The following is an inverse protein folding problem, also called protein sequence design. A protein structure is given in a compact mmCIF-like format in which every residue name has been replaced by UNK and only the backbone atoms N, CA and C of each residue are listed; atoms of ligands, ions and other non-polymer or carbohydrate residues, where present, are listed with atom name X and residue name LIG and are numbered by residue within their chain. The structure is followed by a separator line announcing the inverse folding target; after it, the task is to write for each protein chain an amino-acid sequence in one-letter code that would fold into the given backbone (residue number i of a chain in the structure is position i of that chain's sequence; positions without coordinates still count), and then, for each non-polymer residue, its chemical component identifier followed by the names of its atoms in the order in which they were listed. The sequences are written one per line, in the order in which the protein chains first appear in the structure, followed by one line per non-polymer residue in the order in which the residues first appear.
data_IF_659760357250
#
_entry.id   IF_659760357250
#
_cell.length_a   1.000
_cell.length_b   1.000
_cell.length_c   1.000
_cell.angle_alpha   90.00
_cell.angle_beta   90.00
_cell.angle_gamma   90.00
#
_symmetry.space_group_name_H-M   'P 1'
#
loop_
_entity.id
_entity.type
_entity.pdbx_description
1 polymer ?
2 non-polymer ?
3 non-polymer ?
4 water ?
#
# COMPACT_ATOMS: atom_id res chain seq x y z
N UNK A 1 -9.36 -20.60 2.70
CA UNK A 1 -9.27 -19.41 3.55
C UNK A 1 -8.71 -19.67 4.95
N UNK A 2 -8.55 -18.62 5.76
CA UNK A 2 -8.90 -17.24 5.40
C UNK A 2 -7.70 -16.43 4.91
N UNK A 3 -7.96 -15.35 4.19
CA UNK A 3 -6.92 -14.44 3.72
C UNK A 3 -6.54 -13.44 4.82
N UNK A 4 -5.24 -13.23 5.03
CA UNK A 4 -4.80 -12.33 6.09
C UNK A 4 -4.89 -10.87 5.65
N UNK A 5 -5.65 -10.08 6.41
CA UNK A 5 -5.77 -8.65 6.16
C UNK A 5 -5.23 -7.89 7.36
N UNK A 6 -4.31 -6.96 7.12
CA UNK A 6 -3.71 -6.19 8.20
C UNK A 6 -4.32 -4.80 8.28
N UNK A 7 -4.84 -4.46 9.46
CA UNK A 7 -5.48 -3.17 9.66
C UNK A 7 -4.44 -2.08 9.92
N UNK A 8 -4.63 -0.92 9.29
CA UNK A 8 -3.77 0.22 9.54
C UNK A 8 -4.01 0.75 10.95
N UNK A 9 -2.95 1.21 11.59
CA UNK A 9 -3.05 1.73 12.95
C UNK A 9 -3.54 3.17 12.96
N UNK A 10 -4.58 3.44 13.73
CA UNK A 10 -5.12 4.79 13.85
C UNK A 10 -4.51 5.53 15.04
N UNK A 11 -3.96 6.70 14.76
CA UNK A 11 -3.38 7.55 15.80
C UNK A 11 -3.26 8.98 15.28
N UNK A 12 -3.64 9.95 16.10
CA UNK A 12 -3.60 11.35 15.70
C UNK A 12 -4.47 11.62 14.47
N UNK A 13 -5.55 10.87 14.34
CA UNK A 13 -6.45 11.03 13.20
C UNK A 13 -5.80 10.67 11.87
N UNK A 14 -4.70 9.94 11.93
CA UNK A 14 -4.05 9.40 10.74
C UNK A 14 -3.98 7.89 10.89
N UNK A 15 -4.21 7.17 9.81
CA UNK A 15 -4.01 5.72 9.84
C UNK A 15 -2.71 5.38 9.12
N UNK A 16 -1.82 4.68 9.81
CA UNK A 16 -0.52 4.36 9.24
C UNK A 16 -0.27 2.86 9.17
N UNK A 17 0.50 2.45 8.18
CA UNK A 17 0.88 1.05 8.04
C UNK A 17 2.14 0.95 7.18
N UNK A 18 2.97 -0.04 7.48
CA UNK A 18 4.23 -0.24 6.77
C UNK A 18 4.16 -1.51 5.94
N UNK A 19 4.62 -1.42 4.69
CA UNK A 19 4.64 -2.56 3.79
C UNK A 19 6.05 -2.80 3.26
N UNK A 20 6.51 -4.04 3.37
CA UNK A 20 7.82 -4.42 2.88
C UNK A 20 7.72 -4.98 1.47
N UNK A 21 8.59 -4.50 0.58
CA UNK A 21 8.65 -5.03 -0.77
C UNK A 21 9.86 -5.95 -0.91
N UNK A 22 9.60 -7.25 -0.92
CA UNK A 22 10.64 -8.27 -1.06
C UNK A 22 9.99 -9.62 -1.22
N UNK A 23 10.14 -10.23 -2.39
CA UNK A 23 9.43 -11.46 -2.71
C UNK A 23 7.94 -11.23 -2.48
N UNK A 24 7.40 -10.22 -3.16
CA UNK A 24 6.03 -9.81 -2.96
C UNK A 24 5.94 -8.69 -1.94
N UNK A 25 4.73 -8.19 -1.72
CA UNK A 25 4.50 -7.18 -0.70
C UNK A 25 4.03 -7.84 0.59
N UNK A 26 4.52 -7.34 1.72
CA UNK A 26 4.14 -7.89 3.02
C UNK A 26 3.92 -6.79 4.05
N UNK A 27 2.67 -6.62 4.50
CA UNK A 27 1.48 -7.40 4.11
C UNK A 27 0.98 -6.99 2.73
N UNK A 28 0.46 -7.95 1.97
CA UNK A 28 -0.07 -7.67 0.65
C UNK A 28 -1.49 -7.12 0.71
N UNK A 29 -2.21 -7.45 1.78
CA UNK A 29 -3.59 -7.02 1.93
C UNK A 29 -3.79 -6.24 3.22
N UNK A 30 -4.31 -5.03 3.09
CA UNK A 30 -4.51 -4.17 4.25
C UNK A 30 -5.93 -3.62 4.30
N UNK A 31 -6.31 -3.09 5.46
CA UNK A 31 -7.62 -2.50 5.64
C UNK A 31 -7.48 -1.04 6.07
N UNK A 32 -8.30 -0.18 5.47
CA UNK A 32 -8.27 1.25 5.78
C UNK A 32 -9.68 1.75 6.11
N UNK A 33 -9.76 2.73 7.00
CA UNK A 33 -11.02 3.37 7.34
C UNK A 33 -11.33 4.51 6.38
N UNK A 34 -12.55 4.55 5.87
CA UNK A 34 -12.96 5.61 4.95
C UNK A 34 -12.92 6.98 5.62
N UNK A 35 -12.43 7.98 4.89
CA UNK A 35 -12.45 9.35 5.37
C UNK A 35 -11.30 9.75 6.29
N UNK A 36 -10.44 8.79 6.63
CA UNK A 36 -9.29 9.09 7.48
C UNK A 36 -8.01 9.10 6.64
N UNK A 37 -7.26 10.22 6.69
CA UNK A 37 -6.01 10.32 5.92
C UNK A 37 -5.12 9.11 6.16
N UNK A 38 -4.64 8.50 5.08
CA UNK A 38 -3.82 7.30 5.19
C UNK A 38 -2.38 7.57 4.77
N UNK A 39 -1.44 7.02 5.53
CA UNK A 39 -0.04 7.04 5.15
C UNK A 39 0.49 5.62 5.10
N UNK A 40 0.76 5.14 3.89
CA UNK A 40 1.23 3.79 3.68
C UNK A 40 2.71 3.83 3.31
N UNK A 41 3.55 3.39 4.23
CA UNK A 41 4.99 3.45 4.03
C UNK A 41 5.51 2.16 3.41
N UNK A 42 6.06 2.28 2.21
CA UNK A 42 6.67 1.16 1.51
C UNK A 42 8.19 1.18 1.69
N UNK A 43 8.76 0.03 2.02
CA UNK A 43 10.22 -0.10 2.04
C UNK A 43 10.65 -1.08 0.97
N UNK A 44 11.47 -0.61 0.03
CA UNK A 44 11.98 -1.48 -1.02
C UNK A 44 13.23 -2.22 -0.55
N UNK A 45 13.06 -3.49 -0.21
CA UNK A 45 14.15 -4.29 0.35
C UNK A 45 14.76 -5.25 -0.67
N UNK A 46 14.55 -4.96 -1.95
CA UNK A 46 15.09 -5.80 -3.01
C UNK A 46 15.71 -4.96 -4.12
N UNK A 47 16.84 -5.42 -4.68
CA UNK A 47 17.46 -4.71 -5.80
C UNK A 47 16.76 -4.97 -7.13
N UNK A 48 15.74 -5.82 -7.14
CA UNK A 48 14.99 -6.08 -8.38
C UNK A 48 14.20 -4.86 -8.82
N UNK A 49 14.36 -4.45 -10.07
CA UNK A 49 13.61 -3.32 -10.58
C UNK A 49 12.13 -3.61 -10.83
N UNK A 50 11.71 -4.84 -10.59
CA UNK A 50 10.28 -5.16 -10.65
C UNK A 50 9.54 -4.30 -9.62
N UNK A 51 10.27 -3.86 -8.60
CA UNK A 51 9.70 -3.10 -7.49
C UNK A 51 10.11 -1.63 -7.49
N UNK A 52 10.55 -1.11 -8.63
CA UNK A 52 11.07 0.26 -8.67
C UNK A 52 9.97 1.33 -8.62
N UNK A 53 8.72 0.90 -8.74
CA UNK A 53 7.59 1.83 -8.69
C UNK A 53 6.44 1.26 -7.87
N UNK A 54 5.64 2.17 -7.31
CA UNK A 54 4.46 1.82 -6.54
C UNK A 54 3.24 2.41 -7.23
N UNK A 55 2.25 1.57 -7.51
CA UNK A 55 1.08 2.01 -8.27
C UNK A 55 -0.22 1.85 -7.49
N UNK A 56 -0.90 2.98 -7.28
CA UNK A 56 -2.27 2.98 -6.78
C UNK A 56 -3.14 3.63 -7.86
N UNK A 57 -3.54 2.83 -8.84
CA UNK A 57 -4.17 3.35 -10.05
C UNK A 57 -5.42 4.18 -9.77
N UNK A 58 -6.23 3.73 -8.82
CA UNK A 58 -7.51 4.38 -8.55
C UNK A 58 -7.35 5.70 -7.81
N UNK A 59 -6.15 5.95 -7.30
CA UNK A 59 -5.84 7.22 -6.64
C UNK A 59 -4.97 8.09 -7.54
N UNK A 60 -4.64 7.58 -8.72
CA UNK A 60 -3.81 8.31 -9.67
C UNK A 60 -2.38 8.44 -9.18
N UNK A 61 -1.97 7.50 -8.33
CA UNK A 61 -0.65 7.53 -7.73
C UNK A 61 0.31 6.56 -8.44
N UNK A 62 1.46 7.08 -8.84
CA UNK A 62 2.55 6.28 -9.38
C UNK A 62 3.85 6.89 -8.88
N UNK A 63 4.52 6.18 -7.98
CA UNK A 63 5.67 6.75 -7.28
C UNK A 63 6.90 5.87 -7.43
N UNK A 64 8.03 6.46 -7.83
CA UNK A 64 9.27 5.68 -7.87
C UNK A 64 9.79 5.41 -6.47
N UNK A 65 10.52 4.32 -6.30
CA UNK A 65 11.14 4.02 -5.03
C UNK A 65 12.48 3.31 -5.26
N UNK A 66 13.53 3.85 -4.66
CA UNK A 66 14.87 3.34 -4.86
C UNK A 66 15.20 2.17 -3.95
N UNK A 67 16.27 1.47 -4.27
CA UNK A 67 16.72 0.35 -3.46
C UNK A 67 16.98 0.80 -2.02
N UNK A 68 16.39 0.07 -1.07
CA UNK A 68 16.56 0.36 0.35
C UNK A 68 15.99 1.72 0.77
N UNK A 69 15.13 2.29 -0.07
CA UNK A 69 14.47 3.54 0.28
C UNK A 69 13.07 3.27 0.84
N UNK A 70 12.54 4.25 1.56
CA UNK A 70 11.16 4.21 2.05
C UNK A 70 10.38 5.38 1.47
N UNK A 71 9.21 5.09 0.91
CA UNK A 71 8.35 6.12 0.34
C UNK A 71 6.99 6.06 1.03
N UNK A 72 6.47 7.21 1.44
CA UNK A 72 5.16 7.27 2.06
C UNK A 72 4.11 7.61 1.00
N UNK A 73 3.17 6.69 0.79
CA UNK A 73 2.06 6.94 -0.12
C UNK A 73 0.90 7.54 0.67
N UNK A 74 0.48 8.75 0.30
CA UNK A 74 -0.55 9.45 1.06
C UNK A 74 -1.82 9.71 0.27
N UNK A 75 -2.95 9.32 0.84
CA UNK A 75 -4.26 9.68 0.31
C UNK A 75 -5.33 9.46 1.37
N UNK A 76 -6.50 10.04 1.15
CA UNK A 76 -7.63 9.82 2.03
C UNK A 76 -8.66 8.98 1.28
N UNK A 77 -8.77 7.70 1.66
CA UNK A 77 -9.70 6.77 1.00
C UNK A 77 -11.15 7.23 1.16
N UNK A 78 -11.88 7.31 0.05
CA UNK A 78 -13.25 7.79 0.07
C UNK A 78 -14.25 6.76 -0.46
N UNK A 79 -13.76 5.83 -1.27
CA UNK A 79 -14.63 4.80 -1.84
C UNK A 79 -14.49 3.46 -1.12
N UNK A 80 -15.61 2.93 -0.65
CA UNK A 80 -15.63 1.66 0.07
C UNK A 80 -15.27 0.49 -0.84
N UNK A 81 -14.81 -0.60 -0.23
CA UNK A 81 -14.55 -1.82 -0.96
C UNK A 81 -13.08 -2.17 -1.14
N UNK A 82 -12.84 -3.21 -1.93
CA UNK A 82 -11.49 -3.69 -2.21
C UNK A 82 -10.91 -2.98 -3.43
N UNK A 83 -9.68 -2.49 -3.29
CA UNK A 83 -8.98 -1.80 -4.37
C UNK A 83 -7.58 -2.38 -4.51
N UNK A 84 -7.06 -2.38 -5.73
CA UNK A 84 -5.75 -2.96 -5.98
C UNK A 84 -4.62 -1.93 -5.92
N UNK A 85 -3.50 -2.35 -5.35
CA UNK A 85 -2.23 -1.64 -5.53
C UNK A 85 -1.24 -2.67 -6.06
N UNK A 86 -0.17 -2.20 -6.70
CA UNK A 86 0.80 -3.11 -7.28
C UNK A 86 2.10 -2.38 -7.51
N UNK A 87 3.10 -3.11 -8.00
CA UNK A 87 4.30 -2.47 -8.51
C UNK A 87 3.96 -1.78 -9.83
N UNK A 88 4.91 -1.03 -10.37
CA UNK A 88 4.69 -0.33 -11.62
C UNK A 88 4.51 -1.25 -12.81
N UNK A 89 4.87 -2.52 -12.66
CA UNK A 89 4.75 -3.48 -13.76
C UNK A 89 3.45 -4.26 -13.66
N UNK A 90 2.75 -4.07 -12.55
CA UNK A 90 1.52 -4.81 -12.25
C UNK A 90 1.77 -6.32 -12.15
N UNK A 91 3.01 -6.70 -11.84
CA UNK A 91 3.38 -8.10 -11.66
C UNK A 91 3.20 -8.55 -10.21
N UNK A 92 3.56 -7.67 -9.28
CA UNK A 92 3.40 -7.95 -7.86
C UNK A 92 2.22 -7.13 -7.32
N UNK A 93 1.22 -7.82 -6.78
CA UNK A 93 -0.03 -7.16 -6.41
C UNK A 93 -0.36 -7.23 -4.92
N UNK A 94 -1.26 -6.33 -4.51
CA UNK A 94 -1.78 -6.29 -3.16
C UNK A 94 -3.14 -5.63 -3.21
N UNK A 95 -3.77 -5.46 -2.06
CA UNK A 95 -5.07 -4.82 -2.03
C UNK A 95 -5.26 -3.99 -0.78
N UNK A 96 -6.09 -2.97 -0.89
CA UNK A 96 -6.54 -2.24 0.28
C UNK A 96 -8.05 -2.19 0.30
N UNK A 97 -8.63 -2.65 1.41
CA UNK A 97 -10.07 -2.67 1.56
C UNK A 97 -10.49 -1.52 2.45
N UNK A 98 -11.36 -0.67 1.92
CA UNK A 98 -11.81 0.51 2.65
C UNK A 98 -13.15 0.23 3.31
N UNK A 99 -13.18 0.34 4.64
CA UNK A 99 -14.38 0.06 5.41
C UNK A 99 -14.90 1.31 6.12
N UNK A 100 -16.17 1.27 6.52
CA UNK A 100 -16.82 2.44 7.11
C UNK A 100 -16.55 2.55 8.60
X LIG B 1 6.97 -5.65 -10.30
X LIG C 1 8.21 -7.01 -12.96
X LIG D 1 10.42 -7.87 -13.64
#
# INVERSE_FOLDING_TARGET
GMTEIVKASLENGIQKIRIQAEKGYHPAHIQLQKGIPAEITFHRATPSNCYKEILFEEEGILEPIGVDEEKVIRFTPQELGRHEFSCGMKMQKGSYTVVE
CU1 CU
CU1 CU
CL CL
#
